data_IF_505989683686
#
_entry.id   IF_505989683686
#
_cell.length_a   1.000
_cell.length_b   1.000
_cell.length_c   1.000
_cell.angle_alpha   90.00
_cell.angle_beta   90.00
_cell.angle_gamma   90.00
#
_symmetry.space_group_name_H-M   'P 1'
#
loop_
_entity.id
_entity.type
_entity.pdbx_description
1 polymer ?
#
# COMPACT_ATOMS: atom_id res chain seq x y z
N UNK A 1 -6.25 -2.78 12.32
CA UNK A 1 -6.84 -3.23 11.63
C UNK A 1 -6.31 -2.41 10.21
N UNK A 2 -6.55 -2.57 8.86
CA UNK A 2 -5.65 -2.03 8.00
C UNK A 2 -6.81 -1.34 6.83
N UNK A 3 -6.27 -0.23 6.03
CA UNK A 3 -7.45 0.14 4.98
C UNK A 3 -6.63 0.92 3.80
N UNK A 4 -7.19 0.58 2.81
CA UNK A 4 -6.34 1.07 1.51
C UNK A 4 -7.36 2.07 1.03
N UNK A 5 -6.47 3.40 0.70
CA UNK A 5 -7.50 4.31 0.28
C UNK A 5 -8.72 4.76 1.14
N UNK A 6 -8.96 3.91 2.29
CA UNK A 6 -10.18 4.34 3.28
C UNK A 6 -11.22 3.11 2.99
N UNK A 7 -10.72 1.98 2.33
CA UNK A 7 -11.50 0.95 2.11
C UNK A 7 -10.93 -0.31 3.24
N UNK A 8 -11.75 -0.86 4.15
CA UNK A 8 -11.64 -1.40 5.11
C UNK A 8 -11.15 -3.12 4.89
N UNK A 9 -10.00 -3.74 4.77
CA UNK A 9 -9.51 -4.82 4.20
C UNK A 9 -8.84 -5.63 5.21
N UNK A 10 -8.59 -5.22 6.17
CA UNK A 10 -8.26 -6.36 7.56
C UNK A 10 -8.87 -5.63 8.76
N UNK A 11 -9.88 -6.48 9.23
CA UNK A 11 -10.11 -5.84 11.00
C UNK A 11 -10.00 -7.19 12.28
N UNK A 12 -9.31 -6.88 13.20
CA UNK A 12 -8.70 -7.81 14.20
C UNK A 12 -7.84 -8.60 13.82
N UNK A 13 -7.12 -8.65 12.76
CA UNK A 13 -5.95 -9.16 12.20
C UNK A 13 -6.42 -10.57 11.00
N UNK A 14 -7.80 -10.14 10.34
CA UNK A 14 -8.27 -11.01 9.24
C UNK A 14 -8.73 -10.05 8.37
N UNK A 15 -8.35 -10.90 7.06
CA UNK A 15 -9.35 -10.01 6.14
C UNK A 15 -10.76 -10.43 6.05
N UNK A 16 -11.77 -8.84 5.83
CA UNK A 16 -12.73 -8.75 5.54
C UNK A 16 -13.64 -8.71 4.59
N UNK A 17 -14.74 -8.65 3.98
CA UNK A 17 -14.97 -8.55 2.72
C UNK A 17 -15.54 -6.99 2.38
N UNK A 18 -14.82 -7.13 0.93
CA UNK A 18 -15.15 -5.93 0.94
C UNK A 18 -15.40 -5.72 -1.02
N UNK A 19 -15.27 -5.01 -1.84
CA UNK A 19 -15.55 -4.85 -3.12
C UNK A 19 -13.96 -4.79 -3.82
N UNK A 20 -13.22 -5.97 -4.32
CA UNK A 20 -12.31 -6.19 -5.30
C UNK A 20 -12.45 -5.37 -6.16
N UNK A 21 -13.39 -5.44 -6.32
CA UNK A 21 -12.88 -4.16 -7.94
C UNK A 21 -12.96 -2.68 -7.60
N UNK A 22 -13.93 -2.08 -6.69
CA UNK A 22 -13.69 -0.84 -5.96
C UNK A 22 -12.14 -0.72 -5.78
N UNK A 23 -11.86 -1.97 -4.20
CA UNK A 23 -10.19 -1.52 -4.24
C UNK A 23 -9.23 -1.11 -4.80
N UNK A 24 -9.38 -2.61 -6.24
CA UNK A 24 -8.35 -2.29 -7.61
C UNK A 24 -8.80 -0.86 -7.97
N UNK A 25 -9.69 -0.20 -8.57
CA UNK A 25 -9.38 1.00 -8.83
C UNK A 25 -9.16 1.90 -7.92
N UNK A 26 -9.40 1.87 -7.05
CA UNK A 26 -8.46 2.74 -5.92
C UNK A 26 -7.55 2.90 -5.80
N UNK A 27 -6.81 1.70 -5.63
CA UNK A 27 -5.20 1.08 -5.71
C UNK A 27 -4.58 1.88 -7.45
N UNK A 28 -5.41 2.30 -8.55
CA UNK A 28 -4.88 2.89 -9.63
C UNK A 28 -4.79 4.72 -9.26
N UNK A 29 -5.47 5.17 -8.53
CA UNK A 29 -4.67 6.81 -8.06
C UNK A 29 -3.42 6.87 -7.59
N UNK A 30 -3.29 7.92 -8.64
CA UNK A 30 -1.61 8.70 -8.42
C UNK A 30 -0.93 8.43 -6.83
N UNK A 31 -1.78 9.07 -5.58
CA UNK A 31 -1.32 8.38 -4.00
C UNK A 31 -2.44 7.16 -3.78
N UNK A 32 -1.51 6.10 -3.16
CA UNK A 32 -2.29 5.48 -1.98
C UNK A 32 -2.19 5.47 -1.21
N UNK A 33 -3.06 5.94 -0.40
CA UNK A 33 -3.47 5.98 1.38
C UNK A 33 -3.26 4.46 1.74
N UNK A 34 -2.13 3.98 2.38
CA UNK A 34 -2.35 2.89 3.10
C UNK A 34 -2.41 3.20 4.81
N UNK A 35 -3.57 3.04 5.30
CA UNK A 35 -3.87 2.98 6.90
C UNK A 35 -3.08 1.67 7.85
N UNK A 36 -2.97 1.62 8.96
CA UNK A 36 -2.84 0.56 9.39
C UNK A 36 -2.99 1.12 11.24
N UNK A 37 -3.54 0.72 11.53
CA UNK A 37 -4.23 0.91 13.33
C UNK A 37 -3.94 -0.75 14.14
N UNK A 38 -2.81 -0.81 15.02
CA UNK A 38 -2.10 -1.64 15.57
C UNK A 38 -2.76 -2.30 16.88
N UNK A 39 -3.52 -1.29 17.31
CA UNK A 39 -4.60 -1.46 18.69
C UNK A 39 -3.59 -1.57 19.62
N UNK A 40 -2.64 -1.20 19.86
CA UNK A 40 -2.02 -0.97 21.38
C UNK A 40 -2.05 0.46 21.55
N UNK A 41 -2.11 1.16 21.36
CA UNK A 41 -1.51 2.25 22.14
C UNK A 41 -2.24 3.60 20.62
N UNK A 42 -2.17 4.96 20.92
CA UNK A 42 -2.55 6.13 20.59
C UNK A 42 -1.37 6.74 19.35
N UNK A 43 -0.45 6.08 19.74
CA UNK A 43 0.88 6.90 18.93
C UNK A 43 0.80 6.45 17.28
N UNK A 44 1.35 7.53 16.59
CA UNK A 44 1.17 7.81 15.07
C UNK A 44 2.93 7.83 14.67
N UNK A 45 2.85 7.41 13.10
CA UNK A 45 4.03 7.62 12.47
C UNK A 45 3.72 7.61 11.01
N UNK A 46 4.26 8.24 10.02
CA UNK A 46 4.18 8.50 8.38
C UNK A 46 5.36 8.19 8.31
N UNK A 47 5.15 7.69 6.88
CA UNK A 47 6.27 7.00 5.85
C UNK A 47 5.72 7.06 4.40
N UNK A 48 7.24 7.36 3.70
CA UNK A 48 6.65 7.73 2.40
C UNK A 48 7.30 6.77 1.53
N UNK A 49 6.60 6.41 0.25
CA UNK A 49 7.37 5.83 -0.41
C UNK A 49 6.38 5.82 -2.02
N UNK A 50 7.14 4.93 -3.04
CA UNK A 50 6.45 4.44 -4.48
C UNK A 50 6.42 3.38 -4.80
N UNK A 51 5.42 2.87 -5.78
CA UNK A 51 5.84 1.40 -6.42
C UNK A 51 7.21 1.03 -6.83
N UNK A 52 7.40 -0.24 -6.54
CA UNK A 52 7.86 -0.86 -7.77
C UNK A 52 7.86 -1.13 -9.10
N UNK A 53 8.58 -0.16 -10.18
CA UNK A 53 7.90 -0.49 -11.83
C UNK A 53 8.92 -1.25 -11.87
N UNK A 54 9.15 -1.44 -13.48
CA UNK A 54 10.06 -2.20 -14.62
C UNK A 54 10.85 -1.22 -14.54
N UNK A 55 10.36 0.38 -14.85
CA UNK A 55 11.21 1.37 -15.08
C UNK A 55 12.69 1.31 -13.91
N UNK A 56 12.01 1.15 -12.88
CA UNK A 56 13.41 1.48 -11.56
C UNK A 56 14.00 0.03 -11.88
N UNK A 57 13.53 -1.04 -12.21
CA UNK A 57 14.58 -2.18 -12.18
C UNK A 57 15.75 -1.87 -13.45
N UNK A 58 15.01 -1.54 -14.70
CA UNK A 58 15.62 -1.31 -15.72
C UNK A 58 16.95 -0.36 -15.49
N UNK A 59 16.60 0.75 -15.03
CA UNK A 59 17.72 1.90 -14.63
C UNK A 59 18.24 1.47 -13.98
N UNK A 60 18.46 0.38 -12.53
CA UNK A 60 19.51 -0.08 -11.79
C UNK A 60 20.47 -1.18 -12.18
N UNK A 61 19.20 -2.14 -12.61
CA UNK A 61 20.17 -3.30 -13.28
C UNK A 61 21.29 -2.61 -14.27
N UNK A 62 20.94 -1.83 -15.40
CA UNK A 62 22.21 -1.38 -16.05
C UNK A 62 23.36 -1.05 -15.75
N UNK A 63 23.34 -0.81 -14.61
CA UNK A 63 24.68 -0.21 -13.75
C UNK A 63 26.13 -1.33 -14.19
N UNK A 64 25.78 -2.80 -14.07
CA UNK A 64 26.77 -3.82 -13.77
C UNK A 64 27.09 -4.62 -15.16
N UNK A 65 26.61 -3.61 -16.22
CA UNK A 65 26.77 -4.08 -17.61
C UNK A 65 28.29 -3.41 -18.33
N UNK A 66 28.84 -3.29 -17.30
CA UNK A 66 30.29 -2.56 -18.13
C UNK A 66 31.10 -3.39 -17.86
#
# INVERSE_FOLDING_TARGET
DAFINGHAVVRGGTRVDFDDAAVRAALGRDVVDLEVALGVGDATATAYGCDLTQGYIDENAAYYSS
#
